data_IF_062224762128
#
_entry.id   IF_062224762128
#
_cell.length_a   1.000
_cell.length_b   1.000
_cell.length_c   1.000
_cell.angle_alpha   90.00
_cell.angle_beta   90.00
_cell.angle_gamma   90.00
#
_symmetry.space_group_name_H-M   'P 1'
#
loop_
_entity.id
_entity.type
_entity.pdbx_description
1 polymer ?
#
# COMPACT_ATOMS: atom_id res chain seq x y z
N UNK A 1 4.11 -5.86 19.06
CA UNK A 1 5.18 -4.61 18.99
C UNK A 1 4.27 -4.52 16.98
N UNK A 2 4.33 -3.16 17.10
CA UNK A 2 3.72 -3.04 15.79
C UNK A 2 4.74 -3.91 14.72
N UNK A 3 4.14 -4.46 13.71
CA UNK A 3 4.99 -5.33 12.42
C UNK A 3 5.28 -4.45 11.81
N UNK A 4 6.46 -4.66 11.16
CA UNK A 4 6.81 -3.67 9.36
C UNK A 4 6.59 -4.75 8.49
N UNK A 5 6.32 -4.32 7.46
CA UNK A 5 6.55 -4.87 6.10
C UNK A 5 7.18 -3.96 5.39
N UNK A 6 7.97 -4.71 4.09
CA UNK A 6 8.58 -4.27 3.06
C UNK A 6 7.54 -4.89 1.69
N UNK A 7 7.58 -3.75 0.75
CA UNK A 7 6.55 -4.41 -0.64
C UNK A 7 7.41 -3.01 -1.88
N UNK A 8 6.99 -3.83 -2.84
CA UNK A 8 7.58 -2.98 -3.55
C UNK A 8 5.86 -2.68 -4.64
N UNK A 9 5.90 -1.50 -4.34
CA UNK A 9 4.42 -0.95 -4.95
C UNK A 9 4.61 0.08 -6.22
N UNK A 10 3.62 0.49 -6.86
CA UNK A 10 3.30 1.49 -8.22
C UNK A 10 1.90 2.32 -7.74
N UNK A 11 2.09 3.32 -7.27
CA UNK A 11 1.06 4.33 -7.79
C UNK A 11 0.26 4.47 -9.13
N UNK A 12 -0.80 4.15 -9.66
CA UNK A 12 -1.65 4.06 -10.66
C UNK A 12 -1.63 6.31 -11.48
N UNK A 13 -1.33 5.88 -12.36
CA UNK A 13 -1.46 6.83 -13.34
C UNK A 13 -3.04 7.47 -12.79
N UNK A 14 -3.15 8.89 -13.29
CA UNK A 14 -4.33 9.73 -13.05
C UNK A 14 -5.84 8.91 -13.51
N UNK A 15 -5.17 8.53 -15.07
CA UNK A 15 -5.76 8.40 -15.93
C UNK A 15 -6.64 6.87 -15.92
N UNK A 16 -5.40 6.27 -15.17
CA UNK A 16 -6.09 4.95 -14.77
C UNK A 16 -7.46 4.80 -13.06
N UNK A 17 -7.56 5.99 -13.22
CA UNK A 17 -8.00 6.47 -11.94
C UNK A 17 -7.36 6.35 -10.22
N UNK A 18 -5.94 7.04 -10.57
CA UNK A 18 -4.86 6.78 -9.82
C UNK A 18 -4.86 8.29 -9.00
N UNK A 19 -4.44 8.76 -8.00
CA UNK A 19 -4.65 9.89 -7.43
C UNK A 19 -3.60 11.04 -8.57
N UNK A 20 -4.05 12.33 -8.74
CA UNK A 20 -3.32 13.35 -9.25
C UNK A 20 -1.89 13.61 -8.91
N UNK A 21 -1.28 13.38 -7.66
CA UNK A 21 -0.40 13.29 -7.40
C UNK A 21 0.43 12.11 -5.78
N UNK A 22 1.62 12.06 -5.91
CA UNK A 22 1.88 10.59 -5.44
C UNK A 22 1.65 11.47 -3.44
N UNK A 23 1.17 10.41 -2.89
CA UNK A 23 0.76 10.83 -1.67
C UNK A 23 2.19 11.86 -0.38
N UNK A 24 2.26 12.50 -0.24
CA UNK A 24 3.09 13.54 0.57
C UNK A 24 3.25 13.01 2.21
N UNK A 25 3.74 13.48 2.96
CA UNK A 25 4.36 13.63 3.72
C UNK A 25 4.18 11.79 4.77
N UNK A 26 4.21 12.22 5.97
CA UNK A 26 4.71 10.89 7.35
C UNK A 26 3.22 10.44 7.36
N UNK A 27 2.26 10.80 6.88
CA UNK A 27 0.57 10.54 7.30
C UNK A 27 -0.39 9.48 6.85
N UNK A 28 0.45 9.00 5.36
CA UNK A 28 -0.39 8.47 4.15
C UNK A 28 -0.58 6.64 4.61
N UNK A 29 -2.20 6.93 5.18
CA UNK A 29 -2.62 5.74 6.01
C UNK A 29 -3.54 5.19 4.78
N UNK A 30 -3.29 4.27 3.95
CA UNK A 30 -3.86 3.51 2.78
C UNK A 30 -4.88 2.25 3.08
N UNK A 31 -5.36 1.73 2.68
CA UNK A 31 -5.71 -0.10 3.38
C UNK A 31 -5.31 -1.13 2.23
N UNK A 32 -4.79 -2.03 2.37
CA UNK A 32 -4.36 -2.96 1.58
C UNK A 32 -5.71 -3.90 1.42
N UNK A 33 -6.03 -4.35 -0.12
CA UNK A 33 -6.94 -5.13 -0.46
C UNK A 33 -5.98 -6.77 -1.48
N UNK A 34 -5.51 -7.64 -0.37
CA UNK A 34 -5.42 -8.69 -1.07
C UNK A 34 -6.38 -9.36 -2.50
N UNK A 35 -5.42 -10.07 -3.31
CA UNK A 35 -5.97 -10.63 -4.24
C UNK A 35 -6.78 -11.53 -3.86
N UNK A 36 -8.45 -11.62 -4.44
CA UNK A 36 -9.45 -12.55 -3.78
C UNK A 36 -9.75 -12.41 -2.38
N UNK A 37 -9.28 -11.18 -1.47
CA UNK A 37 -9.87 -10.83 -0.30
C UNK A 37 -11.30 -9.82 -0.22
N UNK A 38 -11.48 -9.43 0.64
CA UNK A 38 -12.55 -8.51 0.78
C UNK A 38 -12.34 -7.14 1.79
N UNK A 39 -11.22 -7.75 2.98
CA UNK A 39 -10.47 -7.64 4.00
C UNK A 39 -9.71 -6.34 3.75
N UNK A 40 -9.80 -5.10 4.37
CA UNK A 40 -9.36 -4.09 3.99
C UNK A 40 -8.40 -3.63 5.77
N UNK A 41 -6.70 -4.14 5.11
CA UNK A 41 -5.91 -4.23 6.30
C UNK A 41 -4.65 -2.65 6.10
N UNK A 42 -5.48 -2.01 6.94
CA UNK A 42 -5.07 -0.90 7.28
C UNK A 42 -3.59 -0.75 7.31
N UNK A 43 -2.76 0.17 6.72
CA UNK A 43 -1.35 0.60 6.92
C UNK A 43 -0.76 1.55 7.25
N UNK A 44 0.06 2.22 7.95
CA UNK A 44 1.14 3.68 7.67
C UNK A 44 1.86 3.15 7.07
N UNK A 45 2.13 4.21 5.74
CA UNK A 45 3.39 4.06 4.93
C UNK A 45 4.35 4.75 5.61
N UNK A 46 6.18 4.36 5.82
CA UNK A 46 6.77 4.95 6.80
C UNK A 46 7.62 5.51 5.55
N UNK A 47 7.61 7.01 5.44
CA UNK A 47 8.51 7.57 4.76
C UNK A 47 8.52 7.45 3.48
N UNK A 48 7.40 8.23 2.58
CA UNK A 48 7.68 8.35 1.23
C UNK A 48 8.68 9.27 0.79
N UNK A 49 9.51 7.95 -0.21
CA UNK A 49 10.72 9.06 -0.79
C UNK A 49 10.25 10.21 -1.92
N UNK A 50 10.71 11.17 -1.73
CA UNK A 50 10.36 12.59 -2.27
C UNK A 50 10.31 12.09 -4.14
N UNK A 51 11.19 11.17 -4.64
CA UNK A 51 11.34 11.42 -6.20
C UNK A 51 10.05 9.95 -6.24
N UNK A 52 9.44 9.62 -5.78
CA UNK A 52 8.48 8.74 -6.36
C UNK A 52 7.48 9.75 -7.38
N UNK A 53 7.40 8.47 -8.28
CA UNK A 53 6.56 9.09 -9.31
C UNK A 53 5.26 7.99 -9.46
N UNK A 54 3.96 8.56 -10.25
CA UNK A 54 3.28 7.82 -10.78
C UNK A 54 3.40 7.21 -11.64
N UNK A 55 3.38 5.37 -11.36
CA UNK A 55 3.35 4.87 -12.61
C UNK A 55 5.05 4.00 -12.39
N UNK A 56 5.67 4.51 -11.66
CA UNK A 56 7.00 3.79 -11.23
C UNK A 56 7.01 3.16 -10.06
N UNK A 57 7.41 1.96 -9.93
CA UNK A 57 7.37 0.90 -9.26
C UNK A 57 8.51 1.26 -8.14
N UNK A 58 8.34 1.39 -6.59
CA UNK A 58 9.60 1.59 -5.23
C UNK A 58 9.18 0.72 -4.58
N UNK A 59 10.22 0.78 -3.88
CA UNK A 59 10.12 0.05 -2.48
C UNK A 59 10.15 0.74 -1.11
N UNK A 60 8.62 0.58 -0.85
CA UNK A 60 8.18 1.40 0.40
C UNK A 60 7.95 0.10 2.07
N UNK A 61 8.46 0.76 2.93
CA UNK A 61 7.79 0.11 4.01
C UNK A 61 6.83 0.56 4.78
N UNK A 62 6.09 -0.12 5.36
CA UNK A 62 4.54 0.01 6.21
C UNK A 62 4.65 -1.02 7.18
N UNK A 63 4.29 0.17 8.21
CA UNK A 63 3.92 -0.42 9.64
C UNK A 63 1.90 -0.90 9.72
N UNK A 64 1.93 -2.07 9.96
CA UNK A 64 0.85 -2.38 10.29
C UNK A 64 -0.27 -2.07 11.24
N UNK A 65 -1.41 -1.25 11.16
CA UNK A 65 -2.18 -0.70 12.52
C UNK A 65 -2.60 -1.18 13.28
N UNK A 66 -2.71 -2.63 13.31
CA UNK A 66 -3.27 -3.08 14.36
C UNK A 66 -2.96 -5.15 14.60
N UNK A 67 -2.80 -5.53 15.63
CA UNK A 67 -2.86 -6.40 15.64
C UNK A 67 -3.41 -8.07 15.36
N UNK A 68 -4.40 -8.10 14.25
CA UNK A 68 -5.34 -8.75 13.37
C UNK A 68 -4.61 -9.97 12.78
N UNK A 69 -5.57 -10.87 13.63
CA UNK A 69 -4.79 -12.21 12.13
C UNK A 69 -5.32 -12.51 10.81
N UNK A 70 -6.28 -11.32 10.64
CA UNK A 70 -6.12 -10.98 8.72
C UNK A 70 -5.07 -10.29 8.15
N UNK A 71 -4.18 -9.95 9.14
CA UNK A 71 -2.62 -9.46 8.50
C UNK A 71 -1.37 -10.80 7.87
N UNK A 72 -2.04 -11.83 8.70
CA UNK A 72 -1.34 -13.42 7.87
C UNK A 72 -1.21 -13.50 7.20
N UNK A 73 -2.71 -12.64 5.69
CA UNK A 73 -2.65 -12.99 4.75
C UNK A 73 -1.24 -12.03 3.50
N UNK A 74 -0.22 -11.40 4.38
CA UNK A 74 0.72 -10.13 4.04
C UNK A 74 1.61 -10.98 4.12
N UNK A 75 1.84 -12.23 3.59
CA UNK A 75 2.63 -12.81 2.97
C UNK A 75 3.65 -12.93 2.17
N UNK A 76 5.17 -13.47 2.14
CA UNK A 76 6.38 -13.04 0.82
C UNK A 76 5.71 -13.55 -0.38
N UNK A 77 5.72 -12.48 -1.48
CA UNK A 77 5.03 -12.84 -2.83
C UNK A 77 3.57 -12.11 -3.36
N UNK A 78 2.46 -11.81 -1.81
CA UNK A 78 1.33 -11.85 -1.59
C UNK A 78 1.22 -10.21 -2.53
N UNK A 79 0.24 -10.47 -3.69
CA UNK A 79 -0.16 -9.16 -4.15
C UNK A 79 -1.08 -8.73 -3.73
N UNK A 80 -1.71 -7.32 -3.79
CA UNK A 80 -2.53 -6.43 -2.99
C UNK A 80 -3.09 -5.29 -3.50
N UNK A 81 -3.56 -4.60 -3.40
CA UNK A 81 -4.29 -3.48 -4.13
C UNK A 81 -4.35 -2.02 -2.79
N UNK A 82 -3.59 -0.95 -3.42
CA UNK A 82 -3.78 0.11 -2.31
C UNK A 82 -4.97 0.85 -2.54
N UNK A 83 -6.10 0.79 -1.52
CA UNK A 83 -7.33 1.72 -1.39
C UNK A 83 -7.72 2.36 -0.60
N UNK A 84 -7.89 4.12 -1.37
CA UNK A 84 -8.62 4.97 -0.99
C UNK A 84 -10.29 5.13 -0.50
N UNK A 85 -10.92 4.48 0.19
CA UNK A 85 -12.30 4.31 0.34
C UNK A 85 -12.57 3.11 -0.99
N UNK A 86 -13.30 3.24 -2.15
CA UNK A 86 -13.57 2.56 -3.04
C UNK A 86 -12.48 2.31 -4.13
N UNK A 87 -11.66 3.03 -4.17
CA UNK A 87 -11.05 3.42 -5.35
C UNK A 87 -9.67 2.62 -5.01
N UNK A 88 -9.21 2.12 -6.17
CA UNK A 88 -7.90 1.57 -6.21
C UNK A 88 -6.96 2.62 -6.48
N UNK A 89 -6.01 2.71 -6.06
CA UNK A 89 -5.03 3.77 -6.34
C UNK A 89 -3.58 3.63 -6.30
N UNK A 90 -3.52 1.93 -5.68
CA UNK A 90 -1.88 1.51 -6.60
C UNK A 90 -2.07 -0.02 -6.39
N UNK A 91 -1.04 -0.59 -6.45
CA UNK A 91 -0.80 -1.79 -6.38
C UNK A 91 0.62 -2.25 -6.01
N UNK A 92 0.72 -3.82 -5.71
CA UNK A 92 2.33 -4.24 -5.42
C UNK A 92 1.86 -5.66 -5.13
N UNK A 93 3.75 -5.91 -4.14
CA UNK A 93 3.25 -7.08 -3.46
C UNK A 93 4.48 -7.21 -2.35
N UNK A 94 4.13 -8.22 -1.79
CA UNK A 94 5.12 -8.22 -0.32
C UNK A 94 6.54 -8.71 -0.69
N UNK A 95 7.63 -7.71 0.06
CA UNK A 95 9.09 -8.87 -0.20
C UNK A 95 9.44 -10.14 0.38
#
# INVERSE_FOLDING_TARGET
MSQIIEAKIVFRLQDEGGRQQVPSGISYRPHLVVENSVVYLGVNFIEIPDQVQLGVPYTQKMRLMYDLKDYELLQKGTKFKIMEGPNIVGEGYVL
#
